data_IF_839407234685
#
_entry.id   IF_839407234685
#
_cell.length_a   1.000
_cell.length_b   1.000
_cell.length_c   1.000
_cell.angle_alpha   90.00
_cell.angle_beta   90.00
_cell.angle_gamma   90.00
#
_symmetry.space_group_name_H-M   'P 1'
#
loop_
_entity.id
_entity.type
_entity.pdbx_description
1 polymer ?
#
# COMPACT_ATOMS: atom_id res chain seq x y z
N UNK A 1 16.24 -7.68 -11.48
CA UNK A 1 15.44 -8.07 -10.51
C UNK A 1 15.92 -7.36 -9.16
N UNK A 2 14.70 -6.31 -9.27
CA UNK A 2 15.05 -5.44 -7.70
C UNK A 2 14.80 -6.07 -6.63
N UNK A 3 15.19 -6.48 -6.28
CA UNK A 3 15.33 -7.31 -4.78
C UNK A 3 15.39 -6.35 -3.76
N UNK A 4 13.81 -6.12 -3.69
CA UNK A 4 13.31 -5.07 -2.35
C UNK A 4 13.36 -5.89 -1.09
N UNK A 5 14.10 -5.36 -0.08
CA UNK A 5 14.96 -6.10 0.81
C UNK A 5 13.46 -6.55 1.54
N UNK A 6 14.16 -7.73 2.75
CA UNK A 6 12.99 -8.57 3.29
C UNK A 6 12.89 -7.86 4.45
N UNK A 7 12.21 -6.98 5.02
CA UNK A 7 12.08 -6.57 6.73
C UNK A 7 12.15 -7.51 7.73
N UNK A 8 12.84 -7.86 8.22
CA UNK A 8 12.57 -8.77 9.59
C UNK A 8 12.76 -7.84 11.18
N UNK A 9 13.93 -7.21 10.71
CA UNK A 9 14.26 -6.38 11.96
C UNK A 9 14.17 -4.69 11.87
N UNK A 10 14.32 -3.60 12.63
CA UNK A 10 13.68 -2.46 13.14
C UNK A 10 15.38 -1.83 12.63
N UNK A 11 16.22 -2.27 12.34
CA UNK A 11 17.49 -1.63 11.77
C UNK A 11 17.24 -1.54 10.04
N UNK A 12 16.71 -2.36 9.28
CA UNK A 12 16.40 -2.66 8.21
C UNK A 12 15.54 -1.33 7.47
N UNK A 13 14.59 -0.83 8.46
CA UNK A 13 13.66 0.35 8.47
C UNK A 13 14.27 1.29 7.81
N UNK A 14 15.99 2.01 8.48
CA UNK A 14 16.66 2.60 8.00
C UNK A 14 17.18 2.75 6.65
N UNK A 15 17.40 1.43 6.56
CA UNK A 15 18.47 1.28 5.27
C UNK A 15 17.73 1.08 3.71
N UNK A 16 15.99 0.81 3.95
CA UNK A 16 14.93 1.22 2.73
C UNK A 16 15.20 2.36 2.17
N UNK A 17 15.60 2.24 1.04
CA UNK A 17 15.70 3.12 0.05
C UNK A 17 14.50 3.69 -0.29
N UNK A 18 13.69 5.05 -0.12
CA UNK A 18 12.75 5.19 -1.02
C UNK A 18 11.51 5.87 0.16
N UNK A 19 12.01 4.99 1.27
CA UNK A 19 10.94 5.44 2.56
C UNK A 19 11.04 6.94 3.21
N UNK A 20 10.02 7.88 3.65
CA UNK A 20 10.33 9.07 4.08
C UNK A 20 10.64 8.92 5.86
N UNK A 21 11.60 10.24 6.06
CA UNK A 21 11.20 9.99 7.71
C UNK A 21 10.32 9.63 8.31
N UNK A 22 8.89 9.88 8.29
CA UNK A 22 7.63 9.31 8.39
C UNK A 22 7.56 7.98 8.26
N UNK A 23 7.34 7.34 6.92
CA UNK A 23 7.49 6.16 7.09
C UNK A 23 8.43 5.25 7.68
N UNK A 24 9.80 5.39 7.95
CA UNK A 24 10.50 4.99 8.71
C UNK A 24 10.41 5.18 10.38
N UNK A 25 9.90 5.82 10.69
CA UNK A 25 8.96 5.60 11.82
C UNK A 25 7.61 4.79 11.93
N UNK A 26 7.18 4.65 11.07
CA UNK A 26 6.08 4.08 11.01
C UNK A 26 6.61 2.28 11.06
N UNK A 27 7.31 2.15 9.78
CA UNK A 27 8.17 1.25 9.47
C UNK A 27 8.69 0.16 11.12
N UNK A 28 9.22 1.05 11.87
CA UNK A 28 9.65 0.56 12.84
C UNK A 28 8.61 0.11 14.00
N UNK A 29 7.62 1.11 14.27
CA UNK A 29 6.45 0.44 14.88
C UNK A 29 5.61 -0.40 14.29
N UNK A 30 6.01 -0.71 13.45
CA UNK A 30 4.94 -1.87 12.61
C UNK A 30 5.85 -2.63 11.40
N UNK A 31 7.41 -3.31 12.18
CA UNK A 31 7.97 -4.02 11.26
C UNK A 31 7.34 -5.22 10.68
N UNK A 32 6.64 -6.06 11.83
CA UNK A 32 5.99 -7.35 11.31
C UNK A 32 4.53 -7.02 9.68
N UNK A 33 4.65 -5.34 9.95
CA UNK A 33 3.41 -5.61 8.64
C UNK A 33 3.88 -5.03 6.84
N UNK A 34 5.73 -5.03 7.65
CA UNK A 34 6.23 -4.34 5.97
C UNK A 34 6.80 -5.47 5.42
N UNK A 35 6.49 -6.25 5.58
CA UNK A 35 6.89 -7.65 4.43
C UNK A 35 5.53 -7.92 3.56
N UNK A 36 4.32 -7.49 4.37
CA UNK A 36 2.80 -7.45 3.59
C UNK A 36 2.94 -5.69 2.45
N UNK A 37 3.77 -4.67 3.04
CA UNK A 37 3.94 -3.48 2.39
C UNK A 37 4.69 -4.23 1.38
N UNK A 38 6.09 -4.64 1.32
CA UNK A 38 6.71 -4.92 0.22
C UNK A 38 6.04 -5.95 -0.75
N UNK A 39 5.46 -6.79 -0.21
CA UNK A 39 4.34 -7.63 -1.13
C UNK A 39 2.96 -6.70 -2.18
N UNK A 40 2.72 -6.14 -1.37
CA UNK A 40 1.68 -5.42 -1.81
C UNK A 40 1.94 -4.17 -2.58
N UNK A 41 3.23 -3.85 -2.54
CA UNK A 41 4.13 -2.45 -3.57
C UNK A 41 4.50 -3.31 -5.02
N UNK A 42 4.63 -4.66 -4.75
CA UNK A 42 5.08 -5.81 -6.29
C UNK A 42 4.56 -5.80 -6.60
N UNK A 43 3.06 -6.53 -6.13
CA UNK A 43 1.62 -6.40 -6.92
C UNK A 43 0.78 -5.20 -7.15
N UNK A 44 1.38 -4.33 -6.56
CA UNK A 44 0.41 -3.05 -7.72
C UNK A 44 2.13 -2.62 -8.94
N UNK A 45 2.91 -2.95 -9.09
CA UNK A 45 3.70 -2.71 -10.18
C UNK A 45 3.24 -3.90 -11.14
N UNK A 46 3.23 -4.84 -10.47
CA UNK A 46 2.92 -5.98 -11.53
C UNK A 46 1.81 -5.66 -12.58
N UNK A 47 0.59 -5.17 -11.29
CA UNK A 47 -0.54 -4.95 -12.05
C UNK A 47 -0.33 -3.60 -12.96
N UNK A 48 -0.15 -2.69 -12.65
CA UNK A 48 0.63 -1.64 -13.38
C UNK A 48 1.06 -1.62 -14.50
N UNK A 49 2.16 -2.65 -14.29
CA UNK A 49 2.60 -3.59 -15.86
C UNK A 49 1.87 -4.16 -16.40
N UNK A 50 0.98 -4.91 -16.47
CA UNK A 50 -0.24 -5.52 -16.95
C UNK A 50 -1.16 -4.48 -17.52
N UNK A 51 -1.53 -3.84 -16.65
CA UNK A 51 -3.16 -2.99 -17.48
C UNK A 51 -2.08 -2.06 -18.39
N UNK A 52 -0.96 -1.65 -18.50
CA UNK A 52 -0.23 -0.43 -19.14
C UNK A 52 0.69 -1.36 -20.75
N UNK A 53 0.28 -2.87 -20.42
CA UNK A 53 1.73 -3.65 -21.17
C UNK A 53 1.71 -3.08 -22.72
N UNK A 54 0.41 -2.97 -23.55
CA UNK A 54 0.25 -2.08 -25.09
C UNK A 54 0.89 -0.69 -25.25
N UNK A 55 0.55 -0.14 -24.07
CA UNK A 55 0.85 1.81 -24.44
C UNK A 55 2.27 2.28 -24.56
N UNK A 56 2.09 3.48 -24.93
CA UNK A 56 3.31 3.89 -24.71
C UNK A 56 4.05 4.28 -23.66
N UNK A 57 3.68 4.62 -22.59
CA UNK A 57 4.09 4.19 -21.09
C UNK A 57 3.62 2.83 -20.31
N UNK A 58 4.33 2.57 -20.36
CA UNK A 58 4.40 0.55 -19.72
C UNK A 58 4.24 0.49 -18.83
N UNK A 59 4.58 1.11 -17.67
CA UNK A 59 4.57 1.61 -16.25
C UNK A 59 5.80 0.32 -15.96
N UNK A 60 6.68 0.23 -16.79
CA UNK A 60 8.47 -0.10 -16.23
C UNK A 60 9.00 0.91 -15.20
N UNK A 61 9.53 -0.42 -14.16
CA UNK A 61 10.06 0.58 -12.84
C UNK A 61 11.75 0.94 -13.47
N UNK A 62 12.31 1.45 -14.18
CA UNK A 62 14.03 1.81 -13.97
C UNK A 62 14.62 1.24 -12.40
N UNK A 63 15.66 0.67 -12.96
CA UNK A 63 16.28 -0.01 -11.80
C UNK A 63 16.57 0.68 -10.88
N UNK A 64 16.38 2.04 -10.38
CA UNK A 64 16.60 3.01 -9.67
C UNK A 64 15.77 2.35 -8.03
N UNK A 65 16.19 2.32 -6.92
CA UNK A 65 15.89 1.35 -5.96
C UNK A 65 14.40 2.52 -5.38
N UNK A 66 13.79 3.15 -5.84
CA UNK A 66 12.75 3.83 -5.72
C UNK A 66 11.68 3.40 -6.19
N UNK A 67 10.56 2.28 -5.66
CA UNK A 67 9.53 2.39 -5.99
C UNK A 67 8.80 3.42 -6.51
N UNK A 68 8.50 2.97 -8.14
CA UNK A 68 7.76 3.82 -9.28
C UNK A 68 9.31 5.47 -9.04
N UNK A 69 9.47 5.19 -10.73
CA UNK A 69 10.38 6.08 -11.17
C UNK A 69 9.84 7.75 -11.15
N UNK A 70 11.00 8.14 -9.99
CA UNK A 70 11.14 9.63 -9.45
C UNK A 70 10.43 11.15 -10.55
N UNK A 71 10.11 10.35 -11.53
CA UNK A 71 10.00 11.56 -12.70
C UNK A 71 8.49 11.75 -12.77
N UNK A 72 7.83 10.53 -12.77
CA UNK A 72 6.35 10.19 -13.10
C UNK A 72 5.76 10.80 -11.46
N UNK A 73 5.70 10.58 -10.51
CA UNK A 73 5.72 10.87 -9.43
C UNK A 73 6.11 12.10 -8.96
N UNK A 74 6.48 12.83 -9.66
CA UNK A 74 6.78 14.50 -9.74
C UNK A 74 6.28 15.13 -10.63
N UNK A 75 5.64 14.78 -11.52
CA UNK A 75 4.35 15.58 -12.72
C UNK A 75 2.80 15.04 -11.97
N UNK A 76 2.18 15.70 -12.24
CA UNK A 76 0.41 15.55 -12.07
C UNK A 76 -0.25 15.21 -13.20
N UNK A 77 0.39 13.89 -13.43
CA UNK A 77 0.04 13.12 -14.42
C UNK A 77 -1.16 12.35 -14.52
N UNK A 78 -1.93 11.89 -15.48
CA UNK A 78 -3.06 10.40 -15.42
C UNK A 78 -2.03 9.07 -15.03
N UNK A 79 -1.02 9.40 -15.72
CA UNK A 79 -0.37 7.61 -15.06
C UNK A 79 0.18 7.95 -13.70
N UNK A 80 0.74 9.21 -13.22
CA UNK A 80 0.61 9.30 -12.05
C UNK A 80 -0.44 9.18 -10.87
N UNK A 81 -1.81 9.68 -11.11
CA UNK A 81 -2.89 9.37 -10.60
C UNK A 81 -2.99 7.69 -10.11
N UNK A 82 -2.56 6.90 -11.82
CA UNK A 82 -2.96 5.72 -11.42
C UNK A 82 -1.90 5.02 -10.83
N UNK A 83 -0.63 5.08 -10.97
CA UNK A 83 0.24 4.54 -9.84
C UNK A 83 -0.23 4.96 -8.50
N UNK A 84 -0.44 6.42 -8.15
CA UNK A 84 -0.85 6.74 -6.60
C UNK A 84 -2.01 5.71 -5.93
N UNK A 85 -3.02 5.20 -7.09
CA UNK A 85 -4.51 4.70 -6.65
C UNK A 85 -4.08 3.11 -5.94
N UNK A 86 -3.03 2.36 -7.58
CA UNK A 86 -2.86 1.20 -7.37
C UNK A 86 -1.61 0.93 -6.23
N UNK A 87 -1.04 1.77 -5.85
CA UNK A 87 -0.26 1.41 -4.53
C UNK A 87 -0.71 1.50 -3.92
N UNK A 88 -1.58 2.22 -3.21
CA UNK A 88 -2.31 2.53 -2.10
C UNK A 88 -3.28 1.38 -2.07
N UNK A 89 -3.89 0.85 -3.05
CA UNK A 89 -5.14 -0.09 -3.28
C UNK A 89 -4.13 -1.56 -3.14
N UNK A 90 -2.47 -1.73 -3.51
CA UNK A 90 -1.76 -2.95 -3.32
C UNK A 90 -1.40 -3.22 -1.61
N UNK A 91 -0.85 -2.10 -1.04
CA UNK A 91 -0.18 -2.14 0.10
C UNK A 91 -1.81 -2.28 0.92
N UNK A 92 -3.22 -1.75 0.98
CA UNK A 92 -4.24 -2.35 1.53
C UNK A 92 -4.62 -4.12 1.35
N UNK A 93 -4.54 -3.96 0.03
CA UNK A 93 -5.06 -5.29 0.15
C UNK A 93 -4.19 -6.54 0.32
N UNK A 94 -2.99 -6.44 0.48
CA UNK A 94 -1.62 -7.50 0.89
C UNK A 94 -1.61 -7.57 2.34
N UNK A 95 -1.79 -6.45 3.25
CA UNK A 95 -2.19 -6.28 4.72
C UNK A 95 -3.07 -7.16 5.17
N UNK A 96 -4.42 -6.70 4.60
CA UNK A 96 -5.82 -6.97 4.08
C UNK A 96 -5.63 -8.74 4.46
N UNK A 97 -5.21 -9.53 3.41
CA UNK A 97 -4.95 -11.12 3.44
C UNK A 97 -3.97 -11.34 3.82
N UNK A 98 -3.12 -10.55 4.53
CA UNK A 98 -1.89 -11.31 5.50
C UNK A 98 -2.69 -11.27 6.98
N UNK A 99 -3.25 -10.33 6.86
CA UNK A 99 -4.48 -10.65 8.36
C UNK A 99 -5.40 -11.94 8.34
N UNK A 100 -6.15 -12.01 7.32
CA UNK A 100 -7.26 -13.11 7.03
C UNK A 100 -6.10 -14.65 7.64
N UNK A 101 -5.31 -14.32 6.54
CA UNK A 101 -4.32 -15.77 6.60
C UNK A 101 -3.67 -15.79 7.70
N UNK A 102 -3.77 -15.45 9.30
CA UNK A 102 -3.15 -15.44 10.42
C UNK A 102 -1.91 -15.24 10.45
N UNK A 103 -0.79 -14.80 9.28
CA UNK A 103 0.54 -14.63 8.89
C UNK A 103 0.70 -13.57 10.16
N UNK A 104 -0.05 -12.31 10.71
CA UNK A 104 0.26 -11.12 11.13
C UNK A 104 -0.52 -11.14 12.65
N UNK A 105 0.38 -10.96 13.51
CA UNK A 105 -0.10 -10.93 15.24
C UNK A 105 -1.45 -10.27 15.93
N UNK A 106 -1.27 -8.64 15.38
CA UNK A 106 -1.71 -7.29 15.74
C UNK A 106 -2.90 -7.52 14.88
N UNK A 107 -3.54 -8.06 13.91
CA UNK A 107 -4.60 -8.09 13.43
C UNK A 107 -5.23 -9.78 12.83
N UNK A 108 -6.77 -9.84 12.61
CA UNK A 108 -6.81 -11.00 12.43
C UNK A 108 -8.38 -11.18 11.29
N UNK A 109 -8.77 -11.83 11.02
CA UNK A 109 -10.46 -12.07 10.45
C UNK A 109 -11.32 -10.95 10.85
N UNK A 110 -12.14 -10.33 9.89
CA UNK A 110 -13.06 -9.05 10.61
C UNK A 110 -14.15 -10.06 11.38
N UNK A 111 -14.53 -9.62 12.27
CA UNK A 111 -15.75 -10.38 13.47
C UNK A 111 -16.69 -9.50 13.58
N UNK A 112 -17.58 -7.98 12.72
CA UNK A 112 -18.57 -7.38 12.74
C UNK A 112 -19.26 -8.47 12.57
N UNK A 113 -19.52 -9.25 11.42
CA UNK A 113 -20.88 -9.93 10.79
C UNK A 113 -20.51 -11.37 10.99
N UNK A 114 -21.43 -12.32 11.94
CA UNK A 114 -21.55 -13.55 12.34
C UNK A 114 -22.61 -14.38 12.15
N UNK A 115 -22.69 -15.33 12.21
CA UNK A 115 -23.96 -16.28 12.62
C UNK A 115 -24.90 -16.45 11.52
N UNK A 116 -26.36 -16.69 11.80
CA UNK A 116 -27.27 -16.82 10.79
C UNK A 116 -28.03 -15.33 10.26
N UNK A 117 -28.08 -15.23 9.26
CA UNK A 117 -28.61 -14.39 9.04
C UNK A 117 -30.21 -14.33 9.02
N UNK A 118 -30.94 -13.41 8.50
CA UNK A 118 -32.49 -13.33 8.54
C UNK A 118 -32.57 -14.45 7.43
N UNK A 119 -32.21 -14.24 6.19
CA UNK A 119 -32.26 -15.46 5.28
C UNK A 119 -31.63 -16.94 4.94
N UNK A 120 -31.25 -17.13 6.40
CA UNK A 120 -31.09 -18.49 7.33
C UNK A 120 -29.52 -18.43 6.39
N UNK A 121 -28.74 -17.61 5.91
CA UNK A 121 -27.49 -17.99 5.50
C UNK A 121 -26.46 -17.96 6.41
N UNK A 122 -25.66 -18.83 6.68
CA UNK A 122 -24.66 -18.97 7.99
C UNK A 122 -23.34 -18.23 7.76
N UNK A 123 -23.03 -17.14 8.14
CA UNK A 123 -21.63 -16.53 8.37
C UNK A 123 -20.84 -17.49 9.29
N UNK A 124 -19.45 -18.04 7.96
CA UNK A 124 -18.66 -18.36 8.86
C UNK A 124 -17.57 -18.40 8.18
N UNK A 125 -16.11 -19.26 8.33
CA UNK A 125 -14.77 -18.79 8.05
C UNK A 125 -14.54 -17.51 9.08
N UNK A 126 -13.01 -16.89 7.91
CA UNK A 126 -12.18 -15.85 7.82
C UNK A 126 -13.23 -14.74 7.02
N UNK A 127 -13.47 -13.52 7.17
CA UNK A 127 -13.85 -12.65 6.36
C UNK A 127 -12.93 -11.95 6.73
N UNK A 128 -12.15 -11.22 5.51
CA UNK A 128 -11.57 -10.24 5.57
C UNK A 128 -11.54 -9.60 6.27
N UNK A 129 -10.97 -8.77 6.90
CA UNK A 129 -10.43 -7.25 8.08
C UNK A 129 -9.97 -6.08 6.77
N UNK A 130 -11.05 -5.57 5.81
CA UNK A 130 -10.55 -4.37 4.47
C UNK A 130 -10.43 -3.12 5.65
N UNK A 131 -11.31 -3.13 6.32
CA UNK A 131 -10.95 -1.37 7.16
C UNK A 131 -9.74 -1.47 8.08
N UNK A 132 -9.15 -2.86 8.87
CA UNK A 132 -7.71 -2.31 8.99
C UNK A 132 -6.70 -2.02 8.12
N UNK A 133 -6.55 -2.63 7.11
CA UNK A 133 -5.99 -2.80 5.68
C UNK A 133 -5.87 -1.42 5.10
N UNK A 134 -7.05 -0.92 4.82
CA UNK A 134 -7.19 0.29 4.68
C UNK A 134 -6.90 1.67 5.79
N UNK A 135 -6.82 1.39 6.69
CA UNK A 135 -6.63 2.03 7.74
C UNK A 135 -4.75 2.29 7.77
N UNK A 136 -4.25 1.11 7.75
CA UNK A 136 -3.16 0.95 7.54
C UNK A 136 -2.18 1.47 6.33
N UNK A 137 -2.75 1.32 5.10
CA UNK A 137 -2.23 1.64 3.82
C UNK A 137 -2.45 3.17 3.64
N UNK A 138 -3.35 3.63 4.64
CA UNK A 138 -3.50 5.08 4.55
C UNK A 138 -2.93 6.17 5.44
N UNK A 139 -2.28 5.37 6.67
CA UNK A 139 -1.18 6.05 7.51
C UNK A 139 0.30 6.00 7.13
N UNK A 140 -0.01 4.29 6.31
CA UNK A 140 1.70 4.27 5.93
C UNK A 140 1.90 5.15 4.47
N UNK A 141 1.03 5.28 3.31
CA UNK A 141 1.10 5.48 2.09
C UNK A 141 1.28 7.02 2.18
N UNK A 142 0.47 7.44 2.91
CA UNK A 142 -0.07 8.98 2.52
C UNK A 142 1.00 10.06 3.36
N UNK A 143 1.86 9.24 4.56
CA UNK A 143 2.70 9.56 5.64
C UNK A 143 3.64 10.75 4.57
N UNK A 144 4.03 10.43 3.51
CA UNK A 144 4.55 11.53 2.46
C UNK A 144 4.51 12.74 2.10
N UNK A 145 2.96 12.19 1.74
CA UNK A 145 2.24 13.56 1.45
C UNK A 145 1.62 14.62 2.57
N UNK A 146 1.31 13.88 3.90
CA UNK A 146 1.34 14.68 5.13
C UNK A 146 2.65 15.70 5.56
N UNK A 147 3.75 15.86 5.29
CA UNK A 147 4.94 16.45 5.89
C UNK A 147 4.55 18.16 5.78
N UNK A 148 4.87 18.70 6.92
CA UNK A 148 5.14 20.20 7.27
C UNK A 148 5.14 20.84 6.01
N UNK A 149 5.94 20.21 4.89
CA UNK A 149 6.45 21.27 3.74
C UNK A 149 5.82 21.04 2.59
N UNK A 150 4.56 19.78 2.70
CA UNK A 150 3.81 19.49 1.34
C UNK A 150 2.33 19.98 1.91
N UNK A 151 1.92 20.31 3.25
CA UNK A 151 0.63 20.33 3.39
C UNK A 151 -0.07 21.24 2.55
N UNK A 152 -1.41 20.77 2.76
CA UNK A 152 -2.34 21.49 1.21
C UNK A 152 -1.42 22.19 0.06
N UNK A 153 -0.51 21.62 -0.32
CA UNK A 153 0.08 22.25 -1.98
C UNK A 153 -1.39 21.17 -3.05
N UNK A 154 -1.67 22.01 -4.07
CA UNK A 154 -2.73 21.15 -4.77
C UNK A 154 -1.94 19.81 -5.09
N UNK A 155 -0.97 19.53 -5.36
CA UNK A 155 -1.02 18.20 -5.60
C UNK A 155 -0.43 16.62 -4.63
N UNK A 156 -0.38 17.74 -3.05
CA UNK A 156 -0.81 16.46 -2.46
C UNK A 156 -1.75 16.68 -1.80
N UNK A 157 -2.77 17.27 -2.19
CA UNK A 157 -4.11 17.02 -2.10
C UNK A 157 -4.40 16.33 -3.30
N UNK A 158 -4.07 16.07 -4.70
CA UNK A 158 -4.41 15.61 -5.64
C UNK A 158 -4.24 13.81 -5.22
N UNK A 159 -2.61 13.85 -4.80
CA UNK A 159 -1.81 12.74 -4.44
C UNK A 159 -2.70 11.83 -3.39
N UNK A 160 -3.02 12.53 -2.65
CA UNK A 160 -4.36 11.92 -1.34
C UNK A 160 -5.54 11.65 -1.51
N UNK A 161 -6.05 11.98 -2.93
CA UNK A 161 -7.26 12.01 -3.09
C UNK A 161 -7.11 10.56 -4.08
N UNK A 162 -5.83 10.37 -4.74
CA UNK A 162 -5.85 9.35 -5.54
C UNK A 162 -5.54 8.01 -5.09
N UNK A 163 -4.70 8.54 -3.98
CA UNK A 163 -4.64 6.87 -2.67
C UNK A 163 -5.50 6.75 -2.04
N UNK A 164 -6.70 7.90 -1.63
CA UNK A 164 -7.98 7.44 -1.09
C UNK A 164 -8.79 6.64 -2.22
N UNK A 165 -9.01 6.80 -3.57
CA UNK A 165 -9.79 6.22 -4.20
C UNK A 165 -9.51 4.94 -4.84
N UNK A 166 -7.89 4.80 -4.63
CA UNK A 166 -7.57 3.34 -4.83
C UNK A 166 -7.82 2.38 -3.65
N UNK A 167 -8.18 3.03 -2.23
CA UNK A 167 -8.32 2.32 -1.11
C UNK A 167 -9.96 2.04 -0.83
N UNK A 168 -10.90 2.17 -1.76
CA UNK A 168 -12.26 2.41 -1.86
C UNK A 168 -12.65 1.40 -3.21
#
# INVERSE_FOLDING_TARGET
MSSLAHVSDEENCETLAGLVKRQRRLCRRNVELMDSVRVGAMMAIEECQSQFKYRRWNCSTESSSKLFGNVILKQGTREAAFVHSISSAGVAHAVTRACSSGQLQKCGCDRTVRGRSQDGFEWSGCSDNIAYGIAFSKVFVDARERGKKKRNKPRSVMNLHNNEAGRR
#
